data_IF_169631681160
#
_entry.id   IF_169631681160
#
_cell.length_a   1.000
_cell.length_b   1.000
_cell.length_c   1.000
_cell.angle_alpha   90.00
_cell.angle_beta   90.00
_cell.angle_gamma   90.00
#
_symmetry.space_group_name_H-M   'P 1'
#
loop_
_entity.id
_entity.type
_entity.pdbx_description
1 polymer ?
#
# COMPACT_ATOMS: atom_id res chain seq x y z
N UNK A 1 -9.50 -14.09 -18.50
CA UNK A 1 -7.98 -14.05 -17.39
C UNK A 1 -8.83 -14.70 -16.07
N UNK A 2 -7.92 -15.71 -15.49
CA UNK A 2 -8.82 -15.90 -14.19
C UNK A 2 -9.04 -14.62 -13.37
N UNK A 3 -10.25 -14.21 -13.04
CA UNK A 3 -10.39 -13.03 -12.10
C UNK A 3 -9.79 -13.33 -11.02
N UNK A 4 -9.73 -14.73 -10.33
CA UNK A 4 -9.00 -14.64 -8.98
C UNK A 4 -8.19 -14.04 -8.78
N UNK A 5 -6.95 -14.05 -9.75
CA UNK A 5 -5.61 -13.23 -9.65
C UNK A 5 -5.78 -11.94 -9.15
N UNK A 6 -6.55 -11.03 -10.09
CA UNK A 6 -6.74 -9.59 -9.48
C UNK A 6 -7.16 -9.43 -8.13
N UNK A 7 -8.39 -10.43 -7.75
CA UNK A 7 -9.15 -10.08 -6.77
C UNK A 7 -8.08 -10.61 -5.39
N UNK A 8 -6.55 -11.54 -5.49
CA UNK A 8 -5.91 -12.06 -4.60
C UNK A 8 -4.79 -10.88 -4.51
N UNK A 9 -5.17 -10.33 -5.50
CA UNK A 9 -4.19 -9.29 -5.22
C UNK A 9 -4.44 -8.25 -4.86
N UNK A 10 -5.58 -7.53 -4.92
CA UNK A 10 -5.74 -6.40 -4.09
C UNK A 10 -6.41 -6.93 -2.73
N UNK A 11 -7.07 -7.76 -2.29
CA UNK A 11 -6.55 -8.70 -0.65
C UNK A 11 -5.40 -8.09 0.20
N UNK A 12 -4.73 -8.45 -0.79
CA UNK A 12 -3.05 -8.26 -0.06
C UNK A 12 -2.86 -7.22 0.05
N UNK A 13 -2.68 -5.47 -0.99
CA UNK A 13 -2.80 -5.04 -1.25
C UNK A 13 -2.80 -3.47 -0.29
N UNK A 14 -4.43 -4.11 0.33
CA UNK A 14 -5.02 -3.03 1.51
C UNK A 14 -4.00 -3.66 2.43
N UNK A 15 -4.07 -4.99 3.11
CA UNK A 15 -3.54 -4.48 4.73
C UNK A 15 -1.70 -4.43 4.58
N UNK A 16 -1.07 -4.16 3.25
CA UNK A 16 -0.06 -3.62 3.38
C UNK A 16 0.38 -2.12 3.34
N UNK A 17 -0.92 -1.81 2.92
CA UNK A 17 -1.26 -0.61 2.95
C UNK A 17 -1.74 0.09 3.71
N UNK A 18 -2.54 -0.17 4.75
CA UNK A 18 -2.98 -0.18 6.26
C UNK A 18 -1.89 -0.32 7.60
N UNK A 19 -0.88 -1.15 7.13
CA UNK A 19 0.21 -1.29 7.76
C UNK A 19 1.26 -0.29 7.86
N UNK A 20 1.52 0.08 6.43
CA UNK A 20 2.40 1.52 6.35
C UNK A 20 1.76 2.63 6.71
N UNK A 21 0.28 2.83 6.54
CA UNK A 21 -0.75 4.15 7.28
C UNK A 21 0.45 3.95 8.50
N UNK A 22 -0.21 2.67 9.59
CA UNK A 22 -0.31 3.06 10.87
C UNK A 22 1.31 3.07 11.09
N UNK A 23 2.35 2.17 10.91
CA UNK A 23 3.67 2.76 10.82
C UNK A 23 4.31 3.86 10.54
N UNK A 24 3.20 4.47 9.59
CA UNK A 24 4.26 6.11 9.54
C UNK A 24 3.46 6.83 10.15
N UNK A 25 2.40 6.65 11.15
CA UNK A 25 1.79 7.22 12.32
C UNK A 25 2.42 6.45 13.36
N UNK A 26 2.38 5.67 13.87
CA UNK A 26 3.35 5.41 14.91
C UNK A 26 4.80 5.73 15.11
N UNK A 27 5.36 6.11 13.46
CA UNK A 27 7.15 7.00 13.77
C UNK A 27 6.83 8.22 14.71
N UNK A 28 6.21 8.79 15.01
CA UNK A 28 5.94 10.22 16.04
C UNK A 28 6.21 9.99 17.30
N UNK A 29 6.78 8.49 18.04
CA UNK A 29 7.36 8.88 18.83
C UNK A 29 9.17 9.28 19.01
N UNK A 30 9.07 10.71 20.01
CA UNK A 30 9.83 10.99 20.43
C UNK A 30 11.02 10.14 20.63
N UNK A 31 12.21 9.82 19.46
CA UNK A 31 13.66 9.29 19.55
C UNK A 31 14.60 10.11 19.35
N UNK A 32 15.59 9.75 19.71
CA UNK A 32 17.21 10.66 19.76
C UNK A 32 17.80 10.10 18.82
N UNK A 33 17.17 9.56 17.51
CA UNK A 33 17.46 9.37 16.53
C UNK A 33 16.81 10.00 15.34
N UNK A 34 16.77 10.97 14.54
CA UNK A 34 15.99 11.57 14.25
C UNK A 34 16.16 11.03 12.24
N UNK A 35 17.19 10.55 11.87
CA UNK A 35 17.88 10.39 10.76
C UNK A 35 17.11 8.47 10.49
N UNK A 36 17.07 7.89 11.36
CA UNK A 36 16.28 6.71 11.66
C UNK A 36 14.83 6.69 11.25
N UNK A 37 14.16 8.15 11.97
CA UNK A 37 12.59 8.11 11.66
C UNK A 37 12.60 8.32 10.13
N UNK A 38 13.18 9.36 9.88
CA UNK A 38 13.12 9.78 8.56
C UNK A 38 13.21 8.62 7.91
N UNK A 39 14.20 7.86 7.49
CA UNK A 39 14.32 6.68 6.85
C UNK A 39 12.70 5.83 6.68
N UNK A 40 12.14 5.56 8.03
CA UNK A 40 11.25 4.52 8.42
C UNK A 40 9.96 5.49 7.65
N UNK A 41 9.74 6.64 7.85
CA UNK A 41 8.77 7.19 6.90
C UNK A 41 8.96 7.31 5.47
N UNK A 42 9.67 7.29 5.22
CA UNK A 42 10.04 7.12 3.82
C UNK A 42 9.95 5.98 3.17
N UNK A 43 10.08 4.54 4.00
CA UNK A 43 9.66 3.62 3.69
C UNK A 43 8.09 3.31 3.47
N UNK A 44 7.33 3.60 4.79
CA UNK A 44 6.18 3.34 4.77
C UNK A 44 5.31 4.49 3.54
N UNK A 45 5.96 5.45 3.46
CA UNK A 45 5.50 6.31 2.27
C UNK A 45 4.96 5.94 0.93
N UNK A 46 7.23 5.25 0.37
CA UNK A 46 7.01 4.54 -0.48
C UNK A 46 6.05 3.20 -0.90
N UNK A 47 6.37 2.14 0.14
CA UNK A 47 5.65 1.08 0.18
C UNK A 47 4.16 1.46 0.25
N UNK A 48 3.61 1.81 1.14
CA UNK A 48 2.29 2.28 1.13
C UNK A 48 1.52 3.05 0.09
N UNK A 49 2.26 4.03 -0.61
CA UNK A 49 2.16 4.36 -1.76
C UNK A 49 1.70 3.79 -2.93
N UNK A 50 2.70 2.81 -3.16
CA UNK A 50 3.15 1.84 -4.27
C UNK A 50 1.87 1.26 -3.84
N UNK A 51 1.69 0.16 -2.80
CA UNK A 51 -0.04 -0.57 -2.52
C UNK A 51 -1.05 0.20 -2.93
N UNK A 52 -0.95 1.24 -3.11
CA UNK A 52 -2.53 2.37 -3.26
C UNK A 52 -2.25 2.30 -4.93
N UNK A 53 -1.06 2.86 -5.20
CA UNK A 53 -1.03 2.35 -7.20
C UNK A 53 -1.27 1.58 -7.23
N UNK A 54 -0.95 0.30 -7.15
CA UNK A 54 -1.44 -1.07 -7.56
C UNK A 54 -2.39 -1.35 -7.60
N UNK A 55 -3.46 -1.24 -6.12
CA UNK A 55 -4.81 -1.73 -6.34
C UNK A 55 -5.24 -0.69 -7.02
N UNK A 56 -5.53 0.73 -7.53
CA UNK A 56 -6.05 1.36 -8.59
C UNK A 56 -6.02 0.86 -9.60
N UNK A 57 -4.88 0.30 -9.88
CA UNK A 57 -4.65 -0.34 -11.58
C UNK A 57 -4.85 -1.56 -11.75
N UNK A 58 -5.26 -2.39 -10.23
CA UNK A 58 -6.09 -3.87 -10.44
C UNK A 58 -7.26 -3.63 -10.61
N UNK A 59 -7.90 -2.39 -9.76
CA UNK A 59 -9.54 -2.20 -9.90
C UNK A 59 -9.80 -1.44 -11.57
N UNK A 60 -8.71 -0.59 -11.81
CA UNK A 60 -9.59 -0.62 -13.63
C UNK A 60 -9.25 -1.41 -14.42
N UNK A 61 -8.56 -2.46 -14.40
CA UNK A 61 -8.80 -3.24 -15.16
C UNK A 61 -9.70 -4.53 -14.68
N UNK A 62 -9.90 -4.74 -13.14
CA UNK A 62 -11.15 -5.57 -13.40
C UNK A 62 -12.41 -5.34 -13.13
N UNK A 63 -12.33 -3.58 -13.82
CA UNK A 63 -13.57 -2.90 -14.13
C UNK A 63 -13.74 -2.99 -15.25
N UNK A 64 -12.65 -2.65 -16.07
CA UNK A 64 -12.50 -3.27 -17.84
C UNK A 64 -12.97 -4.13 -18.22
N UNK A 65 -13.06 -5.35 -17.55
CA UNK A 65 -13.10 -6.99 -17.63
C UNK A 65 -14.70 -7.25 -16.97
N UNK A 66 -15.74 -6.73 -16.55
CA UNK A 66 -17.02 -6.37 -16.34
C UNK A 66 -17.89 -5.82 -17.28
N UNK A 67 -16.88 -4.45 -17.93
CA UNK A 67 -17.64 -4.04 -19.19
C UNK A 67 -18.01 -4.21 -20.23
N UNK A 68 -16.92 -6.04 -20.48
CA UNK A 68 -16.64 -6.93 -21.69
C UNK A 68 -17.33 -7.99 -21.59
#
# INVERSE_FOLDING_TARGET
MNKLVPILAALLLLPVATYCVFGFIATFEPTDRPEVFMAFRIGYGVVGGGCLIGLAFVITQLLGSLER
#
